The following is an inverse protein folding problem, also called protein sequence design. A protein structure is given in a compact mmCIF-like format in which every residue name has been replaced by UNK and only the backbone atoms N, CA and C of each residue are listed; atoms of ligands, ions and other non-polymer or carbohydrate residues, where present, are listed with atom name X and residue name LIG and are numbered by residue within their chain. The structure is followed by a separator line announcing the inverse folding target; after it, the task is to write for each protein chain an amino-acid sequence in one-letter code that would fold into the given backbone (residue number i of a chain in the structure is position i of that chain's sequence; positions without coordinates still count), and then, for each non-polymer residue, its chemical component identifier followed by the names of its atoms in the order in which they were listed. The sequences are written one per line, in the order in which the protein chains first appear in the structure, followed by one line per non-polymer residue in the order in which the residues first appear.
data_IF_047861611762
#
_entry.id   IF_047861611762
#
_cell.length_a   1.000
_cell.length_b   1.000
_cell.length_c   1.000
_cell.angle_alpha   90.00
_cell.angle_beta   90.00
_cell.angle_gamma   90.00
#
_symmetry.space_group_name_H-M   'P 1'
#
loop_
_entity.id
_entity.type
_entity.pdbx_description
1 polymer ?
#
# COMPACT_ATOMS: atom_id res chain seq x y z
N UNK A 1 30.52 3.22 55.34
CA UNK A 1 29.81 1.94 54.90
C UNK A 1 28.15 2.62 54.96
N UNK A 2 27.50 2.74 53.66
CA UNK A 2 26.03 2.84 53.60
C UNK A 2 25.51 2.05 53.26
N UNK A 3 24.58 1.30 53.68
CA UNK A 3 23.72 0.30 53.12
C UNK A 3 22.82 1.10 52.56
N UNK A 4 22.70 0.65 51.01
CA UNK A 4 21.48 0.85 50.13
C UNK A 4 20.22 -0.09 50.77
N UNK A 5 19.49 0.24 50.80
CA UNK A 5 17.69 -0.71 50.81
C UNK A 5 17.12 -0.22 49.92
N UNK A 6 17.24 -1.81 48.65
CA UNK A 6 16.53 -1.72 47.68
C UNK A 6 15.56 -2.22 48.50
N UNK A 7 14.57 -0.86 47.59
CA UNK A 7 12.97 -1.07 48.14
C UNK A 7 12.41 -0.98 46.84
N UNK A 8 11.51 -2.72 47.74
CA UNK A 8 10.51 -3.23 46.53
C UNK A 8 10.14 -1.88 45.45
N UNK A 9 10.41 -1.25 44.09
CA UNK A 9 9.01 -0.54 43.15
C UNK A 9 8.89 -1.21 41.97
N UNK A 10 8.98 -3.12 41.91
CA UNK A 10 8.19 -3.63 40.51
C UNK A 10 6.74 -4.01 41.04
N UNK A 11 6.18 -3.77 42.03
CA UNK A 11 4.58 -4.52 41.96
C UNK A 11 3.73 -3.38 41.35
N UNK A 12 3.99 -2.11 41.52
CA UNK A 12 2.76 -1.42 41.28
C UNK A 12 2.91 -1.19 39.69
N UNK A 13 3.42 -1.81 38.84
CA UNK A 13 3.35 -1.55 37.51
C UNK A 13 2.67 -2.96 37.03
N UNK A 14 2.71 -3.44 37.69
CA UNK A 14 1.45 -4.62 37.46
C UNK A 14 0.41 -4.61 37.51
N UNK A 15 -0.15 -4.07 38.95
CA UNK A 15 -1.39 -3.89 39.78
C UNK A 15 -2.36 -2.98 38.94
N UNK A 16 -1.40 -1.57 37.91
CA UNK A 16 -2.23 -0.73 37.05
C UNK A 16 -2.87 -1.21 35.90
N UNK A 17 -2.64 -2.61 35.23
CA UNK A 17 -2.40 -3.32 33.97
C UNK A 17 -3.35 -4.49 34.26
N UNK A 18 -4.25 -5.06 35.57
CA UNK A 18 -4.93 -5.89 35.78
C UNK A 18 -6.63 -5.26 35.57
N UNK A 19 -6.57 -4.06 35.40
CA UNK A 19 -8.38 -3.17 35.15
C UNK A 19 -8.56 -3.10 33.50
N UNK A 20 -7.73 -4.16 32.65
CA UNK A 20 -8.32 -4.61 31.38
C UNK A 20 -8.70 -5.51 31.51
N UNK A 21 -10.09 -5.62 31.35
CA UNK A 21 -10.84 -6.82 31.23
C UNK A 21 -10.46 -8.31 31.00
N UNK A 22 -9.97 -9.39 31.63
CA UNK A 22 -8.93 -10.48 31.03
C UNK A 22 -9.59 -10.86 29.79
N UNK A 23 -11.07 -10.89 29.78
CA UNK A 23 -11.96 -11.10 28.65
C UNK A 23 -11.61 -10.55 27.17
N UNK A 24 -11.43 -9.00 27.48
CA UNK A 24 -10.90 -8.40 26.53
C UNK A 24 -9.65 -8.41 25.97
N UNK A 25 -8.85 -8.74 26.76
CA UNK A 25 -7.11 -9.07 26.47
C UNK A 25 -7.09 -10.18 25.76
N UNK A 26 -7.34 -11.41 26.19
CA UNK A 26 -8.04 -12.43 25.70
C UNK A 26 -8.73 -12.70 24.15
N UNK A 27 -9.57 -11.80 23.95
CA UNK A 27 -9.83 -12.09 23.02
C UNK A 27 -9.00 -10.99 21.92
N UNK A 28 -8.26 -10.14 22.33
CA UNK A 28 -7.74 -9.04 21.12
C UNK A 28 -6.18 -10.26 21.28
N UNK A 29 -5.66 -11.38 21.74
CA UNK A 29 -4.72 -12.13 21.55
C UNK A 29 -5.37 -13.28 20.35
N UNK A 30 -6.80 -13.47 20.67
CA UNK A 30 -7.35 -15.11 19.48
C UNK A 30 -7.03 -13.79 18.53
N UNK A 31 -7.35 -12.73 18.14
CA UNK A 31 -8.01 -11.70 16.71
C UNK A 31 -6.71 -11.68 16.12
N UNK A 32 -5.72 -11.57 17.11
CA UNK A 32 -3.93 -11.32 17.07
C UNK A 32 -3.54 -12.32 16.40
N UNK A 33 -3.53 -13.52 16.85
CA UNK A 33 -3.30 -14.98 16.42
C UNK A 33 -3.51 -15.10 15.48
N UNK A 34 -5.28 -15.55 15.11
CA UNK A 34 -6.17 -15.40 13.65
C UNK A 34 -5.71 -14.76 12.70
N UNK A 35 -4.93 -13.52 12.70
CA UNK A 35 -4.74 -12.67 11.94
C UNK A 35 -3.20 -13.35 11.45
N UNK A 36 -2.33 -13.52 12.38
CA UNK A 36 -0.62 -14.08 11.91
C UNK A 36 -1.34 -15.49 10.95
N UNK A 37 -1.99 -16.46 11.63
CA UNK A 37 -2.38 -17.49 10.83
C UNK A 37 -2.97 -17.45 9.56
N UNK A 38 -3.83 -16.27 9.27
CA UNK A 38 -4.18 -16.04 8.24
C UNK A 38 -3.13 -15.40 6.87
N UNK A 39 -2.27 -14.33 7.67
CA UNK A 39 -0.98 -14.13 7.01
C UNK A 39 -0.12 -15.82 6.31
N UNK A 40 0.20 -16.92 7.20
CA UNK A 40 0.30 -17.87 6.73
C UNK A 40 0.04 -18.21 5.17
N UNK A 41 -0.87 -18.10 4.83
CA UNK A 41 -2.23 -18.90 3.95
C UNK A 41 -1.83 -17.89 2.67
N UNK A 42 -1.13 -16.78 2.64
CA UNK A 42 -0.84 -15.96 1.68
C UNK A 42 -0.15 -16.59 0.56
N UNK A 43 -0.48 -16.45 -1.06
CA UNK A 43 0.23 -17.31 -1.89
C UNK A 43 2.01 -16.71 -2.18
N UNK A 44 1.87 -15.50 -1.68
CA UNK A 44 2.98 -14.77 -1.92
C UNK A 44 4.32 -14.45 -0.81
N UNK A 45 5.35 -15.30 -0.88
CA UNK A 45 6.01 -15.42 0.32
C UNK A 45 6.25 -13.68 0.97
N UNK A 46 6.90 -12.79 0.06
CA UNK A 46 6.74 -11.60 0.43
C UNK A 46 5.66 -11.04 0.98
N UNK A 47 4.53 -11.13 0.58
CA UNK A 47 3.57 -10.99 1.14
C UNK A 47 3.31 -11.47 2.61
N UNK A 48 3.96 -12.61 2.55
CA UNK A 48 3.33 -13.71 4.04
C UNK A 48 4.10 -12.49 4.95
N UNK A 49 5.34 -12.56 4.82
CA UNK A 49 6.53 -11.46 5.74
C UNK A 49 6.24 -10.04 6.15
N UNK A 50 5.92 -9.04 4.67
CA UNK A 50 5.53 -7.72 5.19
C UNK A 50 3.99 -7.75 5.78
N UNK A 51 2.79 -8.33 5.58
CA UNK A 51 1.95 -8.62 6.71
C UNK A 51 1.80 -8.96 7.49
N UNK A 52 3.13 -10.22 8.41
CA UNK A 52 3.21 -10.73 9.38
C UNK A 52 3.68 -9.28 10.19
N UNK A 53 5.02 -8.63 9.45
CA UNK A 53 5.80 -7.66 10.41
C UNK A 53 4.85 -5.98 10.87
N UNK A 54 3.85 -6.29 9.63
CA UNK A 54 3.24 -4.99 9.66
C UNK A 54 2.21 -5.02 11.11
N UNK A 55 0.71 -6.18 11.03
CA UNK A 55 0.22 -6.54 11.76
C UNK A 55 1.21 -6.54 13.18
N UNK A 56 2.15 -7.13 13.55
CA UNK A 56 2.89 -7.37 14.82
C UNK A 56 3.37 -5.53 14.87
N UNK A 57 3.61 -5.22 14.19
CA UNK A 57 4.27 -3.79 14.37
C UNK A 57 3.01 -3.07 14.83
N UNK A 58 2.02 -2.99 14.50
CA UNK A 58 0.35 -2.44 14.30
C UNK A 58 0.16 -2.75 15.67
N UNK A 59 -0.09 -4.02 16.44
CA UNK A 59 -0.28 -4.28 17.64
C UNK A 59 0.72 -3.86 18.66
N UNK A 60 2.11 -4.05 18.14
CA UNK A 60 2.96 -3.65 19.54
C UNK A 60 3.15 -2.06 19.62
N UNK A 61 2.51 -1.48 18.25
CA UNK A 61 2.44 0.38 18.64
C UNK A 61 1.48 0.51 19.66
N UNK A 62 0.31 -0.45 20.01
CA UNK A 62 -0.75 -0.43 20.80
C UNK A 62 -0.97 -1.04 21.84
N UNK A 63 0.04 -1.50 22.02
CA UNK A 63 0.75 -2.58 23.62
C UNK A 63 0.40 -1.34 24.37
N UNK A 64 -0.07 -1.80 25.86
CA UNK A 64 0.21 -1.33 26.80
C UNK A 64 1.88 -0.84 27.49
N UNK A 65 2.52 -1.75 27.06
CA UNK A 65 3.59 -1.63 27.36
C UNK A 65 4.80 -0.70 26.71
N UNK A 66 4.10 -0.51 25.33
CA UNK A 66 4.62 0.71 24.65
C UNK A 66 3.88 1.59 25.26
N UNK A 67 3.49 2.58 25.88
CA UNK A 67 2.82 3.40 26.80
C UNK A 67 4.01 3.90 27.92
N UNK A 68 5.06 3.21 27.99
CA UNK A 68 6.31 3.11 28.88
C UNK A 68 7.25 4.18 29.35
N UNK A 69 7.54 5.16 29.48
CA UNK A 69 8.41 6.35 29.22
C UNK A 69 9.35 6.14 28.87
N UNK A 70 9.93 5.44 28.93
CA UNK A 70 11.44 4.38 28.56
C UNK A 70 11.47 3.63 27.21
N UNK A 71 10.49 3.29 26.21
CA UNK A 71 10.40 2.93 25.64
C UNK A 71 10.39 4.04 23.71
N UNK A 72 11.56 3.00 23.33
CA UNK A 72 12.39 4.21 22.17
C UNK A 72 10.95 4.44 21.18
N UNK A 73 9.83 3.96 21.31
CA UNK A 73 8.84 4.04 20.41
C UNK A 73 8.20 4.95 20.60
N UNK A 74 7.52 6.09 20.20
CA UNK A 74 6.29 6.97 20.24
C UNK A 74 5.09 6.58 21.70
N UNK A 75 5.10 6.94 22.51
CA UNK A 75 4.72 7.11 23.60
C UNK A 75 3.39 7.44 22.90
N UNK A 76 2.26 6.84 23.47
CA UNK A 76 0.66 6.69 23.51
C UNK A 76 0.17 6.93 24.66
N UNK A 77 -0.35 7.82 25.13
CA UNK A 77 -0.69 7.80 26.56
C UNK A 77 -2.27 6.57 26.72
N UNK A 78 -1.84 5.73 27.62
CA UNK A 78 -3.22 4.95 27.94
C UNK A 78 -4.35 5.03 27.62
N UNK A 79 -4.69 6.47 28.12
CA UNK A 79 -6.24 6.85 27.90
C UNK A 79 -6.89 6.81 26.56
N UNK A 80 -5.81 7.69 25.92
CA UNK A 80 -5.77 7.45 24.13
C UNK A 80 -5.82 6.25 23.12
N UNK A 81 -5.48 4.96 23.95
CA UNK A 81 -5.39 4.27 23.52
C UNK A 81 -6.34 3.44 23.91
N UNK A 82 -7.12 2.86 24.92
CA UNK A 82 -8.30 2.54 25.58
C UNK A 82 -9.46 3.40 25.05
N UNK A 83 -9.82 4.76 24.38
CA UNK A 83 -10.82 5.54 23.64
C UNK A 83 -10.61 5.06 21.94
N UNK A 84 -9.46 4.82 21.84
CA UNK A 84 -9.36 4.24 20.26
C UNK A 84 -9.65 2.64 20.02
N UNK A 85 -9.44 2.08 21.35
CA UNK A 85 -9.47 0.48 21.15
C UNK A 85 -10.42 0.19 20.43
N UNK A 86 -12.05 0.27 20.43
CA UNK A 86 -13.26 -0.25 20.07
C UNK A 86 -13.17 -0.25 18.56
N UNK A 87 -12.15 1.01 17.77
CA UNK A 87 -12.04 1.30 16.62
C UNK A 87 -10.64 0.32 15.94
N UNK A 88 -9.84 0.33 17.04
CA UNK A 88 -8.91 -0.76 16.47
C UNK A 88 -9.11 -1.94 16.24
N UNK A 89 -9.86 -2.47 16.88
CA UNK A 89 -10.79 -4.05 17.32
C UNK A 89 -11.78 -4.31 15.83
N UNK A 90 -12.51 -3.08 15.53
CA UNK A 90 -13.04 -3.27 14.34
C UNK A 90 -12.42 -3.05 13.00
N UNK A 91 -11.30 -2.83 13.30
CA UNK A 91 -10.37 -2.73 12.00
C UNK A 91 -9.52 -3.72 11.78
N UNK A 92 -9.24 -4.31 12.89
CA UNK A 92 -8.75 -5.63 12.97
C UNK A 92 -9.73 -6.98 12.61
N UNK A 93 -10.70 -6.81 12.62
CA UNK A 93 -11.67 -7.29 12.15
C UNK A 93 -12.19 -7.86 10.76
N UNK A 94 -11.96 -6.28 10.34
CA UNK A 94 -12.32 -6.22 9.02
C UNK A 94 -10.99 -6.49 8.37
N UNK A 95 -10.12 -6.52 8.83
CA UNK A 95 -8.61 -7.20 8.35
C UNK A 95 -8.63 -8.51 8.35
N UNK A 96 -9.16 -8.81 9.28
CA UNK A 96 -9.21 -10.83 9.28
C UNK A 96 -9.68 -11.33 7.68
N UNK A 97 -11.08 -10.64 8.06
CA UNK A 97 -12.52 -11.01 6.49
C UNK A 97 -11.73 -10.40 5.38
N UNK A 98 -10.94 -9.24 5.73
CA UNK A 98 -9.71 -8.84 4.13
C UNK A 98 -8.93 -10.33 4.12
N UNK A 99 -8.06 -10.63 4.96
CA UNK A 99 -7.31 -11.61 4.49
C UNK A 99 -7.72 -13.02 4.04
N UNK A 100 -8.88 -13.53 4.74
CA UNK A 100 -9.71 -14.52 4.41
C UNK A 100 -10.32 -14.70 2.88
N UNK A 101 -10.66 -13.33 2.44
CA UNK A 101 -11.20 -12.84 1.29
C UNK A 101 -9.83 -12.80 0.46
N UNK A 102 -8.66 -12.69 0.59
CA UNK A 102 -7.28 -12.81 -0.41
C UNK A 102 -7.42 -13.79 -0.30
N UNK A 103 -7.10 -14.67 0.76
CA UNK A 103 -6.82 -16.55 0.81
C UNK A 103 -7.65 -17.11 0.03
N UNK A 104 -9.01 -16.81 -0.05
CA UNK A 104 -10.04 -17.71 -1.00
C UNK A 104 -9.57 -17.23 -2.57
N UNK A 105 -9.07 -15.98 -3.18
CA UNK A 105 -8.86 -15.86 -4.36
C UNK A 105 -9.50 -14.75 -4.94
N UNK A 106 -10.02 -13.95 -3.89
CA UNK A 106 -10.65 -12.84 -4.40
C UNK A 106 -9.45 -11.64 -5.15
N UNK A 107 -9.68 -11.58 -6.34
CA UNK A 107 -8.81 -10.73 -7.40
C UNK A 107 -8.31 -9.29 -6.33
N UNK A 108 -9.32 -8.38 -6.14
CA UNK A 108 -9.37 -6.99 -5.83
C UNK A 108 -8.52 -7.36 -4.03
N UNK A 109 -9.01 -8.06 -3.28
CA UNK A 109 -8.33 -8.28 -2.25
C UNK A 109 -6.68 -9.09 -2.47
N UNK A 110 -6.46 -9.72 -3.12
CA UNK A 110 -5.13 -10.33 -2.95
C UNK A 110 -4.07 -9.14 -4.11
N UNK A 111 -4.77 -8.59 -4.98
CA UNK A 111 -3.90 -7.38 -5.84
C UNK A 111 -3.57 -6.30 -4.95
N UNK A 112 -4.72 -5.72 -3.95
CA UNK A 112 -4.47 -4.76 -2.81
C UNK A 112 -3.37 -5.31 -2.03
N UNK A 113 -3.30 -6.54 -1.04
CA UNK A 113 -2.22 -7.06 -0.69
C UNK A 113 -0.95 -6.91 -1.13
N UNK A 114 -0.75 -7.46 -2.52
CA UNK A 114 0.86 -7.17 -3.41
C UNK A 114 0.88 -6.22 -3.87
N UNK A 115 -0.12 -5.11 -3.77
CA UNK A 115 0.15 -3.49 -3.65
C UNK A 115 0.76 -2.53 -2.56
N UNK A 116 0.36 -3.40 -1.26
CA UNK A 116 0.91 -3.05 -0.28
C UNK A 116 2.45 -3.71 0.00
N UNK A 117 2.27 -4.88 -0.38
CA UNK A 117 3.85 -5.22 -0.47
C UNK A 117 4.74 -4.85 -1.39
N UNK A 118 4.71 -5.03 -2.22
CA UNK A 118 5.86 -3.92 -3.58
C UNK A 118 5.72 -2.60 -3.39
N UNK A 119 4.51 -1.76 -2.29
CA UNK A 119 5.19 -0.70 -2.35
C UNK A 119 4.44 0.49 -3.68
N UNK A 120 3.58 -0.34 -4.01
CA UNK A 120 2.29 0.67 -4.19
C UNK A 120 1.47 1.48 -3.43
N UNK A 121 1.03 0.65 -2.53
CA UNK A 121 -0.17 1.67 -1.81
C UNK A 121 0.41 1.25 -0.13
N UNK A 122 0.40 2.03 0.91
CA UNK A 122 0.31 1.87 2.21
C UNK A 122 1.62 2.67 2.85
N UNK A 123 1.98 1.71 3.93
CA UNK A 123 3.45 2.39 4.65
C UNK A 123 4.57 2.19 4.07
N UNK A 124 4.70 0.98 3.36
CA UNK A 124 6.01 0.60 2.69
C UNK A 124 6.00 1.44 1.05
N UNK A 125 5.13 2.13 0.28
CA UNK A 125 5.27 2.94 -0.41
C UNK A 125 6.28 4.53 0.47
N UNK A 126 5.57 5.24 1.60
CA UNK A 126 6.24 5.75 1.99
C UNK A 126 7.42 5.85 2.56
N UNK A 127 8.01 3.95 2.86
CA UNK A 127 9.10 4.24 3.04
C UNK A 127 10.36 4.12 2.34
N UNK A 128 9.79 3.27 0.82
CA UNK A 128 10.85 3.88 -0.04
C UNK A 128 10.70 4.86 -0.69
N UNK A 129 9.81 6.03 -0.69
CA UNK A 129 9.74 7.40 -1.10
C UNK A 129 10.95 8.27 0.20
N UNK A 130 10.94 7.61 1.07
CA UNK A 130 11.86 8.88 2.37
C UNK A 130 13.78 8.60 1.35
N UNK A 131 13.64 7.32 0.99
CA UNK A 131 14.75 7.61 0.35
C UNK A 131 15.17 8.35 -1.02
N UNK A 132 13.85 8.59 -1.57
CA UNK A 132 14.00 9.50 -2.92
C UNK A 132 13.75 11.20 -2.55
N UNK A 133 13.37 11.38 -1.28
CA UNK A 133 12.92 12.89 -0.76
C UNK A 133 14.45 13.34 -0.19
N UNK A 134 15.53 12.35 -0.05
CA UNK A 134 16.73 12.83 0.50
C UNK A 134 17.27 14.02 -0.74
N UNK A 135 17.71 14.75 -0.40
CA UNK A 135 17.97 15.80 -1.76
C UNK A 135 19.37 15.07 -1.67
N UNK A 136 20.10 15.30 -3.22
CA UNK A 136 21.40 14.98 -3.80
C UNK A 136 22.49 15.73 -3.28
N UNK A 137 23.82 15.23 -2.65
CA UNK A 137 24.35 15.96 -2.55
C UNK A 137 25.37 17.14 -2.99
N UNK A 138 25.16 18.43 -2.93
CA UNK A 138 25.29 19.33 -3.87
C UNK A 138 26.50 18.88 -4.10
N UNK A 139 27.37 18.69 -5.22
CA UNK A 139 28.68 18.66 -5.86
C UNK A 139 29.81 19.79 -6.16
N UNK A 140 28.99 20.79 -6.07
CA UNK A 140 29.35 21.86 -5.68
C UNK A 140 29.78 22.67 -4.69
N UNK A 141 30.71 23.11 -3.65
CA UNK A 141 31.00 24.40 -2.79
C UNK A 141 29.98 25.95 -2.44
N UNK A 142 29.70 25.83 -3.43
CA UNK A 142 29.05 27.23 -4.36
C UNK A 142 27.49 27.38 -4.14
N UNK A 143 26.99 25.99 -4.24
CA UNK A 143 25.18 25.21 -4.33
C UNK A 143 25.05 25.14 -2.60
N UNK A 144 26.19 24.48 -2.17
CA UNK A 144 26.00 24.74 -0.57
C UNK A 144 25.56 26.00 0.11
N UNK A 145 26.45 26.96 -0.02
CA UNK A 145 26.78 28.26 0.15
C UNK A 145 25.08 29.11 -0.25
N UNK A 146 24.43 28.95 -1.39
CA UNK A 146 23.30 29.13 -1.54
C UNK A 146 22.41 28.62 -0.66
N UNK A 147 22.43 27.69 -0.34
CA UNK A 147 21.50 26.97 0.22
C UNK A 147 21.38 27.53 2.00
N UNK A 148 22.78 27.95 2.48
CA UNK A 148 23.10 28.47 3.96
C UNK A 148 22.35 29.45 4.13
N UNK A 149 22.00 30.64 3.50
CA UNK A 149 21.58 31.81 3.60
C UNK A 149 20.38 31.56 4.24
N UNK A 150 20.74 33.05 5.48
CA UNK A 150 19.32 32.80 6.17
C UNK A 150 18.13 33.74 5.43
N UNK A 151 17.27 33.00 5.26
CA UNK A 151 15.87 33.96 4.56
C UNK A 151 15.31 33.41 3.69
N UNK A 152 16.09 32.49 2.96
CA UNK A 152 15.60 31.49 1.36
C UNK A 152 14.97 30.06 2.28
N UNK A 153 13.64 30.61 2.90
CA UNK A 153 13.04 29.18 3.33
C UNK A 153 12.76 28.09 2.15
N UNK A 154 14.25 26.90 1.62
CA UNK A 154 14.01 26.38 0.37
C UNK A 154 13.04 26.11 -0.10
N UNK A 155 12.37 26.60 -1.15
CA UNK A 155 11.34 25.71 -1.77
C UNK A 155 11.93 24.63 -1.96
N UNK A 156 10.82 23.18 -2.15
CA UNK A 156 10.81 21.75 -1.83
C UNK A 156 11.86 21.26 -3.58
N UNK A 157 12.96 21.40 -4.05
CA UNK A 157 13.36 21.09 -5.04
C UNK A 157 13.12 19.92 -5.50
N UNK A 158 12.62 18.85 -6.22
CA UNK A 158 12.85 17.70 -6.30
C UNK A 158 14.48 17.26 -6.95
N UNK A 159 15.15 15.64 -6.10
CA UNK A 159 15.84 15.41 -6.37
C UNK A 159 15.73 15.40 -8.14
N UNK A 160 17.13 15.15 -8.52
CA UNK A 160 17.59 14.70 -9.72
C UNK A 160 16.62 13.11 -10.10
N UNK A 161 17.10 12.77 -8.94
CA UNK A 161 16.56 11.08 -8.92
C UNK A 161 15.19 11.11 -9.28
N UNK A 162 14.19 12.12 -8.58
CA UNK A 162 12.68 12.34 -8.28
C UNK A 162 12.83 12.93 -9.76
N UNK A 163 13.45 13.88 -10.41
CA UNK A 163 12.80 13.91 -11.53
C UNK A 163 12.93 13.06 -12.83
N UNK A 164 14.02 12.08 -12.73
CA UNK A 164 13.97 11.07 -13.65
C UNK A 164 13.15 10.42 -13.45
N UNK A 165 12.60 9.87 -12.33
CA UNK A 165 11.30 8.93 -12.36
C UNK A 165 9.74 9.34 -12.79
N UNK A 166 9.83 10.49 -12.45
CA UNK A 166 8.89 11.99 -12.42
C UNK A 166 8.70 11.93 -14.34
N UNK A 167 9.67 11.45 -14.93
CA UNK A 167 10.17 11.71 -16.52
C UNK A 167 9.51 10.51 -16.94
N UNK A 168 10.41 9.87 -16.36
CA UNK A 168 9.81 8.04 -16.66
C UNK A 168 8.70 7.51 -16.56
N UNK A 169 7.83 7.96 -15.41
CA UNK A 169 6.61 7.37 -15.57
C UNK A 169 5.61 8.68 -16.47
N UNK A 170 5.79 9.58 -16.65
CA UNK A 170 5.20 10.36 -17.88
C UNK A 170 4.92 9.87 -19.02
N UNK A 171 6.04 9.48 -19.47
CA UNK A 171 6.26 8.44 -20.69
C UNK A 171 5.51 7.97 -20.74
N UNK A 172 5.26 6.72 -19.42
CA UNK A 172 4.66 5.19 -19.63
C UNK A 172 3.34 5.76 -18.73
N UNK A 173 2.27 5.55 -20.11
CA UNK A 173 1.10 5.63 -19.64
C UNK A 173 0.77 4.33 -19.14
N UNK A 174 0.79 4.01 -17.50
CA UNK A 174 0.73 3.53 -16.77
C UNK A 174 -1.05 3.33 -16.72
N UNK A 175 -1.34 1.92 -16.47
CA UNK A 175 -2.68 1.36 -16.57
C UNK A 175 -3.40 1.75 -15.25
N UNK A 176 -5.06 1.67 -15.78
CA UNK A 176 -5.86 2.14 -14.74
C UNK A 176 -6.23 1.58 -13.14
N UNK A 177 -5.31 0.67 -12.50
CA UNK A 177 -5.05 0.06 -11.75
C UNK A 177 -4.28 1.02 -10.46
N UNK A 178 -3.45 1.84 -10.96
CA UNK A 178 -2.47 3.08 -10.84
C UNK A 178 -3.74 4.07 -10.36
N UNK A 179 -3.43 4.56 -9.35
CA UNK A 179 -4.44 5.86 -8.68
C UNK A 179 -2.99 6.96 -9.86
N UNK A 180 -3.54 8.22 -10.92
CA UNK A 180 -2.33 8.64 -11.34
C UNK A 180 -2.85 8.74 -12.86
N UNK A 181 -3.00 9.83 -13.35
CA UNK A 181 -2.80 10.82 -14.47
C UNK A 181 -1.55 10.86 -13.50
N UNK A 182 -0.06 10.98 -14.03
CA UNK A 182 1.20 11.76 -13.86
C UNK A 182 1.09 13.02 -13.95
N UNK A 183 1.31 13.81 -12.64
CA UNK A 183 1.65 15.28 -12.11
C UNK A 183 2.31 15.93 -13.81
N UNK A 184 1.89 17.21 -13.83
CA UNK A 184 3.00 17.97 -14.76
C UNK A 184 4.16 17.41 -14.65
N UNK A 185 4.81 17.38 -15.58
CA UNK A 185 6.31 17.52 -15.02
C UNK A 185 7.07 19.10 -14.40
N UNK A 186 6.13 19.97 -14.35
CA UNK A 186 6.58 21.13 -13.91
C UNK A 186 5.40 21.86 -13.40
N UNK A 187 5.43 22.83 -12.08
CA UNK A 187 3.97 23.13 -12.29
C UNK A 187 3.74 24.11 -13.05
N UNK A 188 2.42 24.26 -13.21
CA UNK A 188 1.46 25.62 -14.16
C UNK A 188 1.72 26.64 -13.38
N UNK A 189 2.85 27.73 -13.24
CA UNK A 189 2.69 29.01 -12.95
C UNK A 189 2.22 30.08 -13.96
N UNK A 190 1.41 30.95 -13.51
CA UNK A 190 0.87 31.69 -14.70
C UNK A 190 2.79 32.86 -13.90
N UNK A 191 2.49 33.37 -15.22
CA UNK A 191 3.71 34.54 -14.83
C UNK A 191 3.62 35.92 -14.34
N UNK A 192 2.01 36.40 -14.89
CA UNK A 192 1.06 36.97 -14.15
C UNK A 192 -0.21 36.94 -13.17
N UNK A 193 -0.76 38.30 -12.04
CA UNK A 193 -1.69 37.84 -11.42
C UNK A 193 -2.82 38.55 -12.28
N UNK A 194 -4.28 38.52 -11.70
CA UNK A 194 -4.96 39.22 -12.19
C UNK A 194 -5.22 40.52 -12.65
N UNK A 195 -4.22 41.20 -12.03
CA UNK A 195 -3.87 42.92 -12.16
C UNK A 195 -2.61 43.02 -12.46
N UNK A 196 -2.35 41.50 -13.76
CA UNK A 196 -1.49 42.00 -14.67
C UNK A 196 0.03 42.46 -13.87
N UNK A 197 0.51 42.21 -12.85
CA UNK A 197 1.80 42.15 -11.69
C UNK A 197 2.56 41.18 -11.99
N UNK A 198 3.94 41.12 -11.99
CA UNK A 198 4.62 39.54 -11.76
C UNK A 198 3.50 38.23 -10.48
N UNK A 199 3.70 37.28 -10.84
CA UNK A 199 3.23 36.87 -9.19
C UNK A 199 4.41 36.96 -8.47
N UNK A 200 3.44 36.94 -6.62
CA UNK A 200 3.98 36.80 -5.39
C UNK A 200 4.74 36.00 -5.29
N UNK A 201 6.11 36.37 -4.79
CA UNK A 201 6.88 35.18 -4.30
C UNK A 201 6.39 33.98 -3.79
N UNK A 202 5.70 34.19 -2.60
CA UNK A 202 4.92 33.68 -1.22
C UNK A 202 3.76 32.92 -1.98
N UNK A 203 2.87 33.08 -3.45
CA UNK A 203 2.49 32.27 -4.21
C UNK A 203 3.12 31.14 -5.33
N UNK A 204 3.71 32.21 -5.74
CA UNK A 204 5.14 31.06 -6.30
C UNK A 204 5.46 29.66 -6.02
N UNK A 205 5.70 30.15 -4.35
CA UNK A 205 5.99 28.62 -3.73
C UNK A 205 5.39 28.21 -3.07
N UNK A 206 4.05 28.47 -2.92
CA UNK A 206 2.79 27.65 -2.40
C UNK A 206 2.34 26.88 -3.76
N UNK A 207 2.78 27.26 -4.91
CA UNK A 207 2.29 26.22 -6.11
C UNK A 207 3.50 25.36 -6.19
N UNK A 208 4.78 25.48 -6.16
CA UNK A 208 5.79 24.79 -6.11
C UNK A 208 5.27 23.66 -4.57
N UNK A 209 4.99 24.22 -3.59
CA UNK A 209 4.87 23.01 -2.94
C UNK A 209 3.61 22.05 -2.81
N UNK A 210 2.72 22.77 -3.60
CA UNK A 210 1.60 22.00 -3.74
C UNK A 210 1.81 20.98 -4.92
N UNK A 211 2.33 21.27 -6.00
CA UNK A 211 3.08 20.85 -7.06
C UNK A 211 3.80 19.18 -6.77
N UNK A 212 4.57 20.15 -5.78
CA UNK A 212 5.75 19.21 -5.02
C UNK A 212 4.81 17.71 -4.01
N UNK A 213 4.01 17.95 -3.54
CA UNK A 213 3.31 17.16 -2.57
C UNK A 213 2.55 16.26 -3.37
N UNK A 214 1.90 16.76 -4.45
CA UNK A 214 0.99 15.91 -5.36
C UNK A 214 1.67 15.30 -6.70
N UNK A 215 2.72 15.59 -6.67
CA UNK A 215 4.44 14.43 -7.07
C UNK A 215 4.47 13.52 -6.68
N UNK A 216 4.58 13.56 -5.14
CA UNK A 216 5.08 12.27 -4.36
C UNK A 216 4.11 12.14 -4.15
N UNK A 217 2.70 12.41 -3.83
CA UNK A 217 1.61 11.31 -3.53
C UNK A 217 1.38 10.11 -5.03
N UNK A 218 1.74 10.88 -6.03
CA UNK A 218 1.11 10.41 -7.37
C UNK A 218 2.42 9.66 -8.13
N UNK A 219 3.53 9.76 -7.41
CA UNK A 219 4.65 9.00 -7.91
C UNK A 219 4.60 7.45 -7.29
N UNK A 220 5.00 6.63 -8.34
CA UNK A 220 5.38 4.72 -7.93
C UNK A 220 6.92 4.96 -7.60
N UNK A 221 7.14 4.76 -6.20
CA UNK A 221 8.07 4.50 -5.92
C UNK A 221 8.93 3.18 -6.34
N UNK A 222 10.47 3.60 -6.56
CA UNK A 222 11.43 2.55 -6.96
C UNK A 222 11.12 0.88 -5.83
N UNK A 223 11.36 0.14 -6.60
CA UNK A 223 11.80 -1.21 -6.08
C UNK A 223 13.58 -1.67 -5.43
N UNK A 224 14.02 -1.70 -4.07
CA UNK A 224 15.15 -2.41 -4.27
C UNK A 224 15.25 -3.56 -5.39
N UNK A 225 16.08 -3.73 -5.92
CA UNK A 225 16.79 -4.49 -6.55
C UNK A 225 16.21 -6.05 -6.51
N UNK A 226 17.21 -6.58 -5.60
CA UNK A 226 17.06 -7.74 -5.05
C UNK A 226 15.22 -7.83 -4.74
N UNK A 227 14.22 -7.43 -4.52
CA UNK A 227 12.70 -7.76 -4.75
C UNK A 227 12.15 -7.76 -5.83
N UNK A 228 12.74 -6.49 -7.25
CA UNK A 228 12.49 -6.53 -8.30
C UNK A 228 12.83 -7.39 -9.40
N UNK A 229 13.92 -7.99 -9.13
CA UNK A 229 14.72 -9.22 -9.56
C UNK A 229 13.48 -10.45 -9.61
N UNK A 230 13.35 -10.77 -7.95
CA UNK A 230 12.61 -11.60 -7.24
C UNK A 230 11.01 -11.88 -8.05
N UNK A 231 10.59 -10.55 -7.94
CA UNK A 231 9.28 -10.02 -8.43
C UNK A 231 9.15 -10.48 -10.15
N UNK A 232 10.14 -9.72 -10.57
CA UNK A 232 10.24 -10.17 -12.18
C UNK A 232 10.46 -11.94 -12.55
N UNK A 233 11.09 -12.65 -11.57
CA UNK A 233 11.29 -14.36 -12.24
C UNK A 233 9.80 -14.72 -11.82
N UNK A 234 9.72 -14.17 -11.00
CA UNK A 234 8.20 -14.98 -10.50
C UNK A 234 7.03 -14.61 -11.67
N UNK A 235 7.04 -13.02 -12.09
CA UNK A 235 6.51 -12.84 -12.83
C UNK A 235 6.80 -13.80 -14.56
N UNK A 236 8.09 -14.16 -15.12
CA UNK A 236 8.43 -14.43 -16.11
C UNK A 236 7.79 -16.34 -15.97
N UNK A 237 7.46 -16.60 -15.01
CA UNK A 237 7.70 -18.24 -14.45
C UNK A 237 8.37 -18.83 -14.14
N UNK A 238 10.30 -18.26 -14.60
CA UNK A 238 11.47 -18.85 -13.89
C UNK A 238 11.24 -19.75 -12.66
N UNK A 239 10.76 -19.34 -11.82
CA UNK A 239 10.64 -19.58 -10.13
C UNK A 239 9.50 -20.39 -10.26
N UNK A 240 9.36 -21.28 -9.92
CA UNK A 240 8.29 -22.36 -9.70
C UNK A 240 7.57 -21.71 -8.52
N UNK A 241 6.07 -21.94 -8.87
CA UNK A 241 4.99 -21.28 -7.92
C UNK A 241 5.09 -22.51 -6.26
N UNK A 242 5.27 -22.04 -5.55
CA UNK A 242 4.95 -23.47 -4.61
C UNK A 242 3.25 -23.92 -3.97
N UNK A 243 2.62 -23.00 -4.55
CA UNK A 243 1.43 -23.51 -4.72
C UNK A 243 0.63 -22.54 -3.01
N UNK A 244 -0.55 -22.96 -3.27
CA UNK A 244 -1.23 -22.31 -1.46
C UNK A 244 -0.64 -23.03 -0.33
N UNK A 245 -0.27 -22.24 0.28
CA UNK A 245 -0.33 -23.49 1.69
C UNK A 245 -1.84 -24.19 1.92
N UNK A 246 -1.07 -25.10 2.36
CA UNK A 246 -2.78 -26.33 3.12
C UNK A 246 -3.11 -25.48 4.21
N UNK A 247 -4.68 -25.50 4.93
CA UNK A 247 -4.63 -24.73 5.86
C UNK A 247 -4.86 -26.27 6.98
N UNK A 248 -4.41 -26.17 7.95
CA UNK A 248 -4.16 -26.89 9.19
C UNK A 248 -5.36 -27.76 9.48
N UNK A 249 -5.76 -28.83 9.03
CA UNK A 249 -6.32 -29.74 9.62
C UNK A 249 -6.55 -29.59 11.12
N UNK A 250 -7.73 -29.05 11.91
CA UNK A 250 -8.03 -29.45 13.64
C UNK A 250 -8.18 -30.83 13.61
N UNK A 251 -7.01 -31.26 14.65
CA UNK A 251 -7.04 -32.54 14.91
C UNK A 251 -9.09 -32.88 15.72
N UNK A 252 -10.02 -32.02 15.53
CA UNK A 252 -11.19 -32.92 15.95
C UNK A 252 -12.04 -32.37 14.70
N UNK A 253 -13.28 -33.09 14.72
CA UNK A 253 -13.95 -32.61 12.50
C UNK A 253 -14.40 -31.81 13.37
N UNK A 254 -15.54 -31.21 12.39
CA UNK A 254 -15.88 -30.03 11.88
C UNK A 254 -16.93 -29.55 12.63
N UNK A 255 -16.24 -28.60 13.48
CA UNK A 255 -17.42 -27.89 14.13
C UNK A 255 -17.17 -26.50 13.63
N UNK A 256 -16.72 -25.64 12.32
CA UNK A 256 -16.60 -24.47 11.82
C UNK A 256 -17.72 -23.48 11.73
N UNK A 257 -18.56 -23.43 12.17
CA UNK A 257 -19.52 -22.54 12.34
C UNK A 257 -19.60 -21.99 14.01
N UNK A 258 -19.03 -22.48 14.65
CA UNK A 258 -19.06 -22.01 16.27
C UNK A 258 -17.42 -21.03 17.17
N UNK A 259 -16.81 -21.07 16.09
CA UNK A 259 -15.91 -19.84 16.35
C UNK A 259 -15.97 -18.92 16.15
N UNK A 260 -17.38 -17.92 15.18
CA UNK A 260 -17.44 -16.87 15.43
C UNK A 260 -18.42 -16.37 16.47
N UNK A 261 -18.50 -17.19 17.58
CA UNK A 261 -19.68 -16.73 18.47
C UNK A 261 -19.19 -16.12 19.49
N UNK A 262 -17.81 -16.18 19.89
CA UNK A 262 -17.36 -15.64 21.06
C UNK A 262 -16.96 -14.00 20.37
N UNK A 263 -17.38 -13.29 19.22
CA UNK A 263 -16.98 -11.94 18.69
C UNK A 263 -18.40 -11.71 18.30
N UNK A 264 -19.50 -11.12 19.03
CA UNK A 264 -20.73 -11.30 19.17
C UNK A 264 -21.71 -10.03 18.65
N UNK A 265 -20.96 -9.74 16.84
CA UNK A 265 -21.12 -8.88 16.33
C UNK A 265 -21.21 -9.75 14.79
N UNK A 266 -22.34 -10.48 14.50
CA UNK A 266 -22.93 -10.70 13.09
C UNK A 266 -22.73 -10.09 11.83
N UNK A 267 -21.62 -9.58 11.75
CA UNK A 267 -21.17 -8.81 10.19
C UNK A 267 -22.04 -9.17 9.27
N UNK A 268 -23.32 -8.76 8.84
CA UNK A 268 -24.34 -8.93 7.82
C UNK A 268 -23.32 -8.94 6.67
N UNK A 269 -23.13 -10.00 5.87
CA UNK A 269 -22.63 -9.80 4.61
C UNK A 269 -22.98 -8.61 4.01
N UNK A 270 -21.88 -8.01 3.38
CA UNK A 270 -22.52 -6.61 2.67
C UNK A 270 -23.42 -7.60 1.29
N UNK A 271 -24.33 -6.67 0.92
CA UNK A 271 -25.23 -7.07 0.42
C UNK A 271 -24.66 -7.10 -1.40
N UNK A 272 -24.86 -8.33 -2.02
CA UNK A 272 -25.06 -8.32 -3.40
C UNK A 272 -24.45 -7.05 -3.94
N UNK A 273 -23.06 -6.56 -4.02
CA UNK A 273 -22.38 -5.88 -4.75
C UNK A 273 -21.22 -6.33 -5.60
N UNK A 274 -21.49 -7.07 -6.53
CA UNK A 274 -20.40 -7.39 -7.92
C UNK A 274 -19.27 -7.99 -7.26
N UNK A 275 -18.69 -8.47 -6.28
CA UNK A 275 -18.00 -9.02 -5.68
C UNK A 275 -17.53 -10.30 -6.54
N UNK A 276 -17.21 -10.22 -8.06
CA UNK A 276 -16.60 -11.29 -8.80
C UNK A 276 -16.37 -12.77 -7.53
N UNK A 277 -16.75 -13.38 -8.47
CA UNK A 277 -16.61 -15.52 -7.27
C UNK A 277 -14.88 -15.49 -7.11
N UNK A 278 -15.01 -16.01 -6.17
CA UNK A 278 -13.32 -16.31 -5.45
C UNK A 278 -12.25 -17.10 -6.61
N UNK A 279 -11.90 -16.70 -6.96
CA UNK A 279 -10.97 -17.74 -8.42
C UNK A 279 -9.94 -18.59 -7.55
N UNK A 280 -10.16 -19.78 -8.30
CA UNK A 280 -9.23 -20.92 -7.76
C UNK A 280 -7.58 -20.11 -7.94
N UNK A 281 -6.98 -20.44 -6.15
CA UNK A 281 -5.35 -19.71 -6.89
C UNK A 281 -4.39 -21.28 -8.05
N UNK A 282 -4.26 -20.30 -8.67
CA UNK A 282 -3.23 -21.14 -10.01
C UNK A 282 -2.34 -20.83 -10.20
N UNK A 283 -1.42 -21.41 -10.27
CA UNK A 283 -0.01 -20.47 -10.98
C UNK A 283 0.11 -19.59 -11.84
N UNK A 284 -0.89 -20.22 -13.02
CA UNK A 284 -1.46 -18.93 -14.39
C UNK A 284 -2.14 -17.45 -13.61
N UNK A 285 -3.09 -17.62 -12.34
CA UNK A 285 -3.58 -16.86 -12.12
C UNK A 285 -2.62 -15.63 -11.16
N UNK A 286 -1.66 -16.09 -10.26
CA UNK A 286 -0.40 -15.61 -9.68
C UNK A 286 0.37 -15.29 -10.17
N UNK A 287 0.68 -15.36 -11.58
CA UNK A 287 1.84 -15.31 -12.51
C UNK A 287 1.04 -13.91 -13.00
N UNK A 288 -0.35 -13.63 -13.50
CA UNK A 288 -0.52 -12.82 -14.00
C UNK A 288 -1.05 -11.70 -13.29
N UNK A 289 -1.09 -11.76 -11.60
CA UNK A 289 -0.91 -11.19 -10.60
C UNK A 289 0.25 -10.39 -10.75
N UNK A 290 1.40 -10.78 -10.79
CA UNK A 290 3.09 -10.57 -10.32
C UNK A 290 3.37 -10.08 -11.57
N UNK A 291 3.21 -9.85 -12.67
CA UNK A 291 3.02 -9.30 -14.16
C UNK A 291 2.41 -7.95 -13.82
N UNK A 292 0.80 -7.83 -13.68
CA UNK A 292 0.59 -6.53 -13.36
C UNK A 292 1.59 -5.47 -12.31
N UNK A 293 1.79 -6.31 -11.42
CA UNK A 293 2.41 -5.62 -10.78
C UNK A 293 4.01 -5.52 -10.72
N UNK A 294 4.71 -6.06 -11.11
CA UNK A 294 6.01 -5.66 -11.90
C UNK A 294 5.92 -4.80 -13.03
N UNK A 295 4.79 -4.79 -13.79
CA UNK A 295 4.44 -3.72 -14.25
C UNK A 295 4.56 -2.08 -14.17
N UNK A 296 3.85 -2.29 -12.86
CA UNK A 296 4.05 -0.69 -12.30
C UNK A 296 5.41 -0.49 -11.26
N UNK A 297 6.21 -1.39 -10.89
CA UNK A 297 7.05 -1.07 -10.64
C UNK A 297 8.90 -1.34 -11.10
N UNK A 298 8.90 0.45 -11.12
CA UNK A 298 10.45 0.62 -11.83
C UNK A 298 11.58 0.16 -10.86
N UNK A 299 12.51 -0.04 -11.47
CA UNK A 299 13.79 -0.23 -10.76
C UNK A 299 14.52 1.29 -11.26
N UNK A 300 15.18 1.77 -10.07
CA UNK A 300 16.11 3.32 -10.30
C UNK A 300 17.77 2.30 -10.31
N UNK A 301 18.56 2.39 -11.13
CA UNK A 301 20.00 2.04 -11.50
C UNK A 301 20.80 3.42 -11.88
N UNK A 302 21.92 3.82 -11.38
CA UNK A 302 22.76 4.64 -11.42
C UNK A 302 23.50 4.26 -12.55
N UNK A 303 23.29 5.88 -13.42
CA UNK A 303 23.79 5.51 -14.79
C UNK A 303 25.53 5.67 -14.73
N UNK A 304 26.18 4.52 -15.17
CA UNK A 304 27.38 4.94 -15.20
C UNK A 304 28.25 5.70 -16.38
N UNK A 305 27.21 6.36 -17.25
CA UNK A 305 27.94 6.95 -18.46
C UNK A 305 27.43 8.51 -17.99
N UNK A 306 27.03 8.72 -17.57
CA UNK A 306 26.29 10.29 -16.39
C UNK A 306 27.01 10.39 -15.19
N UNK A 307 27.31 11.39 -15.03
CA UNK A 307 27.64 11.63 -13.30
C UNK A 307 26.70 11.58 -12.43
N UNK A 308 25.56 12.49 -13.30
CA UNK A 308 24.48 12.26 -12.63
C UNK A 308 23.30 12.16 -13.23
N UNK A 309 23.35 10.86 -13.98
CA UNK A 309 22.23 10.04 -14.35
C UNK A 309 21.69 9.36 -13.86
N UNK A 310 19.97 9.18 -13.60
CA UNK A 310 19.63 7.97 -13.15
C UNK A 310 19.21 6.96 -14.32
N UNK A 311 19.19 5.57 -14.83
CA UNK A 311 18.21 4.95 -15.49
C UNK A 311 17.23 3.83 -14.58
N UNK A 312 15.72 4.69 -15.38
CA UNK A 312 14.97 3.78 -14.94
C UNK A 312 14.06 2.57 -15.53
N UNK A 313 14.29 1.53 -14.87
CA UNK A 313 13.89 0.49 -15.79
C UNK A 313 12.53 -0.32 -15.18
N UNK A 314 11.71 -0.73 -15.94
CA UNK A 314 10.57 -0.98 -15.97
C UNK A 314 10.31 -2.35 -16.54
N UNK A 315 9.19 -3.52 -15.74
CA UNK A 315 9.01 -4.41 -16.37
C UNK A 315 8.03 -4.76 -17.60
N UNK A 316 8.32 -5.68 -18.05
CA UNK A 316 7.76 -5.96 -19.54
C UNK A 316 6.47 -6.73 -19.20
N UNK A 317 5.69 -6.34 -19.68
CA UNK A 317 4.10 -7.34 -19.51
C UNK A 317 3.86 -8.37 -20.41
N UNK A 318 4.23 -9.49 -21.05
CA UNK A 318 4.35 -10.51 -21.60
C UNK A 318 2.78 -10.22 -22.03
N UNK A 319 2.62 -10.13 -23.59
CA UNK A 319 1.24 -9.50 -23.99
C UNK A 319 -0.09 -11.03 -24.04
N UNK A 320 -0.06 -11.23 -22.75
CA UNK A 320 -1.48 -12.14 -22.60
C UNK A 320 -2.43 -10.88 -22.41
N UNK A 321 -3.64 -11.25 -23.14
CA UNK A 321 -4.92 -10.37 -23.51
C UNK A 321 -5.11 -10.15 -21.79
N UNK A 322 -5.14 -8.56 -21.59
CA UNK A 322 -5.20 -7.53 -20.54
C UNK A 322 -7.11 -7.64 -20.35
N UNK A 323 -7.46 -8.74 -20.07
CA UNK A 323 -8.79 -8.65 -19.70
C UNK A 323 -9.57 -7.55 -18.68
N UNK A 324 -10.28 -6.78 -18.59
CA UNK A 324 -10.19 -5.58 -18.01
C UNK A 324 -10.39 -6.07 -16.52
N UNK A 325 -9.92 -5.84 -15.50
CA UNK A 325 -10.06 -5.84 -14.12
C UNK A 325 -10.72 -4.37 -14.15
N UNK A 326 -11.52 -4.06 -14.41
CA UNK A 326 -12.15 -2.52 -13.76
C UNK A 326 -12.59 -2.88 -12.27
N UNK A 327 -11.81 -1.84 -11.50
CA UNK A 327 -12.60 -1.69 -10.55
C UNK A 327 -13.57 -0.21 -10.41
N UNK A 328 -14.43 -0.43 -11.36
CA UNK A 328 -15.34 0.50 -11.66
C UNK A 328 -15.56 1.79 -10.95
N UNK A 329 -15.22 2.91 -11.59
CA UNK A 329 -15.06 4.38 -11.25
C UNK A 329 -16.90 3.93 -10.55
N UNK A 330 -17.01 4.97 -9.48
CA UNK A 330 -18.61 4.70 -8.54
C UNK A 330 -19.28 5.76 -10.09
N UNK A 331 -20.27 4.90 -10.07
CA UNK A 331 -21.91 5.45 -10.99
C UNK A 331 -20.69 6.58 -12.15
N UNK A 332 -20.59 6.23 -13.49
CA UNK A 332 -20.67 6.71 -14.54
C UNK A 332 -20.74 5.85 -16.18
N UNK A 333 -22.05 5.07 -16.04
CA UNK A 333 -22.39 4.15 -16.89
C UNK A 333 -22.14 4.61 -18.34
N UNK A 334 -21.45 3.79 -19.25
CA UNK A 334 -21.56 4.02 -20.39
C UNK A 334 -22.39 2.34 -20.76
N UNK A 335 -23.42 2.75 -20.91
CA UNK A 335 -24.47 1.72 -21.24
C UNK A 335 -24.18 1.60 -22.91
N UNK A 336 -23.18 0.27 -23.00
CA UNK A 336 -23.74 0.45 -24.66
C UNK A 336 -24.49 -0.96 -24.56
N UNK A 337 -26.16 -0.68 -23.91
CA UNK A 337 -27.07 -1.87 -23.65
C UNK A 337 -28.11 -2.22 -25.38
N UNK A 338 -27.35 -1.49 -26.84
CA UNK A 338 -28.36 -1.30 -28.09
C UNK A 338 -26.86 -1.72 -29.09
N UNK A 339 -25.97 -2.35 -28.75
CA UNK A 339 -24.88 -3.08 -29.46
C UNK A 339 -25.79 -4.37 -30.11
N UNK A 340 -26.51 -3.80 -31.46
CA UNK A 340 -27.04 -5.35 -31.84
C UNK A 340 -28.59 -5.25 -32.18
N UNK A 341 -29.05 -4.33 -31.73
CA UNK A 341 -30.37 -3.47 -32.57
C UNK A 341 -31.09 -3.26 -33.47
N UNK A 342 -31.33 -2.86 -34.79
CA UNK A 342 -31.49 -1.96 -35.51
C UNK A 342 -32.35 -0.82 -34.87
N UNK A 343 -32.44 -0.05 -35.45
CA UNK A 343 -33.81 1.18 -35.16
C UNK A 343 -35.30 0.72 -35.36
N UNK A 344 -34.94 -0.17 -35.78
CA UNK A 344 -36.78 -0.88 -35.65
C UNK A 344 -37.18 -1.86 -34.27
N UNK A 345 -35.95 -2.17 -33.91
CA UNK A 345 -36.14 -3.21 -32.45
C UNK A 345 -35.49 -4.43 -32.17
N UNK A 346 -34.85 -5.13 -33.70
CA UNK A 346 -35.22 -6.35 -34.05
C UNK A 346 -33.58 -6.13 -33.70
N UNK A 347 -32.80 -7.87 -33.22
CA UNK A 347 -31.86 -8.19 -32.87
C UNK A 347 -31.54 -9.08 -34.01
N UNK A 348 -30.01 -8.42 -34.34
CA UNK A 348 -29.40 -9.12 -36.01
C UNK A 348 -29.47 -10.08 -35.71
N UNK A 349 -28.97 -11.26 -36.51
CA UNK A 349 -28.33 -12.57 -36.58
C UNK A 349 -27.15 -12.48 -36.95
N UNK A 350 -26.29 -12.87 -36.36
CA UNK A 350 -24.74 -12.97 -36.88
C UNK A 350 -24.41 -12.97 -38.55
N UNK A 351 -23.93 -12.15 -39.19
CA UNK A 351 -23.15 -12.10 -40.21
C UNK A 351 -23.87 -11.29 -41.13
N UNK A 352 -25.12 -10.75 -40.89
CA UNK A 352 -25.25 -8.91 -41.54
C UNK A 352 -24.87 -7.61 -40.95
N UNK A 353 -23.55 -6.80 -41.89
CA UNK A 353 -23.34 -5.76 -41.35
C UNK A 353 -24.56 -4.41 -42.00
N UNK A 354 -24.66 -3.53 -41.22
CA UNK A 354 -25.89 -2.23 -41.17
C UNK A 354 -25.16 -1.61 -42.36
N UNK A 355 -26.37 -1.79 -43.26
CA UNK A 355 -25.69 -0.47 -44.73
C UNK A 355 -26.02 0.98 -44.32
#
# INVERSE_FOLDING_TARGET
MRLWRLGKTASNAHARYAAVDDASSHAIFHLFRALLRQCTYLPDPAARQYLHDHIVSRFRDYHPRSTLPFSSRRHKSAALVQQRLPSLLRTARRGLVFLRRANDGHVRHLGRILAMTYGRIGKRRHQLLKDLKIPDVPVDQAAVEKLSEPGNQAVPHPSEKLMALIKSQARRRLSHFSRINTPHLEPEIPEVNSWGRPMPIKRVRNYKRRWYAEALDRIMPPLPEAEWDRLRLRASGQSPWEGPVARRKWAGGPDDEGQTHLVGERVKSPSTGTCSNPHKITSRYMRRLWEKISAQCPLMKPNAARKSGWDVLWGEVQGHDTTHFTLGPRGGGGYDMFGGVDESGRVLAQGQSPE
#
